data_IF_995847442348
#
_entry.id   IF_995847442348
#
_cell.length_a   1.000
_cell.length_b   1.000
_cell.length_c   1.000
_cell.angle_alpha   90.00
_cell.angle_beta   90.00
_cell.angle_gamma   90.00
#
_symmetry.space_group_name_H-M   'P 1'
#
loop_
_entity.id
_entity.type
_entity.pdbx_description
1 polymer ?
#
# COMPACT_ATOMS: atom_id res chain seq x y z
N UNK A 1 13.75 7.11 -2.14
CA UNK A 1 12.21 7.57 -3.08
C UNK A 1 12.01 6.97 -4.15
N UNK A 2 12.14 5.65 -3.96
CA UNK A 2 12.58 4.88 -5.23
C UNK A 2 11.47 5.24 -6.22
N UNK A 3 11.70 5.39 -7.74
CA UNK A 3 10.53 5.70 -8.45
C UNK A 3 10.77 4.39 -9.47
N UNK A 4 9.32 4.09 -9.80
CA UNK A 4 10.44 2.53 -11.21
C UNK A 4 8.93 3.29 -12.10
N UNK A 5 9.13 3.16 -13.93
CA UNK A 5 7.96 2.99 -14.52
C UNK A 5 6.99 2.26 -14.47
N UNK A 6 6.09 2.66 -14.93
CA UNK A 6 4.78 2.16 -14.58
C UNK A 6 4.97 0.73 -15.65
N UNK A 7 4.16 -0.41 -14.64
CA UNK A 7 4.62 -1.95 -15.18
C UNK A 7 3.40 -2.08 -16.39
N UNK A 8 3.28 -2.17 -17.44
CA UNK A 8 1.87 -2.40 -18.36
C UNK A 8 1.57 -2.29 -19.59
N UNK A 9 1.24 -2.48 -20.44
CA UNK A 9 1.21 -1.48 -21.92
C UNK A 9 1.00 -0.21 -21.40
N UNK A 10 1.67 0.49 -21.98
CA UNK A 10 1.69 1.89 -22.09
C UNK A 10 0.76 2.88 -21.99
N UNK A 11 -0.99 2.17 -22.58
CA UNK A 11 -1.96 2.82 -23.30
C UNK A 11 -3.08 2.79 -21.57
N UNK A 12 -2.54 2.66 -20.33
CA UNK A 12 -3.31 2.74 -19.35
C UNK A 12 -2.71 2.80 -17.76
N UNK A 13 -1.29 2.54 -17.66
CA UNK A 13 -0.76 2.62 -16.45
C UNK A 13 -0.58 4.30 -16.05
N UNK A 14 -1.18 4.31 -14.87
CA UNK A 14 -0.84 5.59 -14.00
C UNK A 14 0.03 5.76 -13.77
N UNK A 15 0.99 7.22 -14.15
CA UNK A 15 2.05 7.72 -13.36
C UNK A 15 2.46 7.50 -12.44
N UNK A 16 3.71 6.96 -11.97
CA UNK A 16 4.33 6.37 -10.51
C UNK A 16 4.66 7.56 -9.67
N UNK A 17 5.18 8.87 -10.65
CA UNK A 17 5.97 9.82 -10.03
C UNK A 17 4.76 10.94 -9.12
N UNK A 18 3.69 10.74 -9.74
CA UNK A 18 2.59 11.99 -8.48
C UNK A 18 2.67 11.23 -7.19
N UNK A 19 2.32 9.72 -7.15
CA UNK A 19 2.01 8.67 -6.47
C UNK A 19 3.32 8.72 -5.43
N UNK A 20 4.70 8.82 -5.75
CA UNK A 20 5.68 8.47 -5.10
C UNK A 20 6.01 9.95 -3.97
N UNK A 21 6.02 11.17 -5.28
CA UNK A 21 5.92 12.68 -4.51
C UNK A 21 5.15 12.58 -3.37
N UNK A 22 3.73 12.55 -3.64
CA UNK A 22 2.36 12.55 -2.64
C UNK A 22 2.97 11.17 -1.19
N UNK A 23 3.40 9.97 -1.46
CA UNK A 23 3.76 9.03 -0.38
C UNK A 23 5.02 9.64 0.21
N UNK A 24 6.04 9.86 -0.42
CA UNK A 24 7.30 10.75 0.63
C UNK A 24 6.46 11.87 1.10
N UNK A 25 6.04 12.92 1.34
CA UNK A 25 5.04 13.89 1.80
C UNK A 25 4.10 13.75 2.66
N UNK A 26 3.42 12.51 2.81
CA UNK A 26 2.57 11.72 3.41
C UNK A 26 3.29 10.99 4.59
N UNK A 27 4.62 10.44 4.63
CA UNK A 27 5.37 9.29 4.95
C UNK A 27 5.73 10.92 6.30
N UNK A 28 6.38 11.65 5.66
CA UNK A 28 7.31 12.95 6.52
C UNK A 28 6.03 12.98 7.17
N UNK A 29 4.64 13.79 6.90
CA UNK A 29 3.86 14.50 7.81
C UNK A 29 3.14 13.03 8.72
N UNK A 30 3.35 11.59 8.94
CA UNK A 30 2.93 10.45 9.33
C UNK A 30 4.15 11.17 10.48
N UNK A 31 5.91 11.04 10.49
CA UNK A 31 6.46 11.04 11.33
C UNK A 31 6.37 12.54 12.37
N UNK A 32 5.72 13.38 11.96
CA UNK A 32 5.58 14.81 12.55
C UNK A 32 4.44 14.70 12.75
N UNK A 33 3.47 13.67 12.72
CA UNK A 33 1.71 13.62 13.21
C UNK A 33 1.77 14.27 14.76
N UNK A 34 2.90 13.65 15.93
CA UNK A 34 2.73 13.47 17.15
C UNK A 34 3.68 15.12 17.58
N UNK A 35 3.91 15.79 16.64
CA UNK A 35 4.25 16.95 17.09
C UNK A 35 3.36 18.33 16.27
N UNK A 36 2.19 17.60 16.17
CA UNK A 36 1.22 18.66 15.33
C UNK A 36 1.22 18.25 14.10
N UNK A 37 1.95 17.80 13.31
CA UNK A 37 1.58 17.61 11.56
C UNK A 37 2.81 18.60 10.87
N UNK A 38 2.33 18.70 9.85
CA UNK A 38 3.30 19.40 8.36
C UNK A 38 2.24 20.71 8.40
N UNK A 39 2.09 21.75 8.72
CA UNK A 39 1.04 22.83 8.20
C UNK A 39 1.51 22.71 6.68
N UNK A 40 0.23 23.08 6.26
CA UNK A 40 -0.14 22.81 4.24
C UNK A 40 1.35 23.78 4.20
N UNK A 41 1.68 24.96 4.48
CA UNK A 41 3.17 25.73 3.94
C UNK A 41 4.06 24.82 3.78
N UNK A 42 4.44 24.17 4.70
CA UNK A 42 5.42 23.44 4.83
C UNK A 42 5.22 22.44 4.24
N UNK A 43 3.96 21.44 3.90
CA UNK A 43 3.72 20.72 2.97
C UNK A 43 4.13 20.97 1.32
N UNK A 44 3.35 22.11 1.04
CA UNK A 44 3.99 22.83 -0.03
C UNK A 44 5.36 23.33 -0.24
N UNK A 45 6.42 23.22 0.55
CA UNK A 45 7.60 23.70 0.55
C UNK A 45 8.14 22.64 0.13
N UNK A 46 7.50 21.04 1.05
CA UNK A 46 8.06 20.09 0.48
C UNK A 46 7.76 19.17 -0.29
N UNK A 47 7.04 19.55 -1.41
CA UNK A 47 6.54 18.66 -2.63
C UNK A 47 7.30 19.82 -3.49
N UNK A 48 7.85 20.83 -2.96
CA UNK A 48 8.80 21.67 -4.25
C UNK A 48 9.93 21.26 -3.90
N UNK A 49 10.52 20.93 -2.69
CA UNK A 49 12.04 20.07 -2.39
C UNK A 49 12.02 19.05 -3.14
N UNK A 50 11.44 18.07 -3.28
CA UNK A 50 11.07 16.76 -3.79
C UNK A 50 10.97 16.37 -5.02
N UNK A 51 10.36 17.83 -5.91
CA UNK A 51 10.65 17.79 -7.13
C UNK A 51 11.83 18.15 -7.88
N UNK A 52 12.05 19.13 -6.81
CA UNK A 52 13.94 19.38 -6.98
C UNK A 52 14.67 18.28 -6.63
N UNK A 53 14.74 17.70 -6.11
CA UNK A 53 15.45 16.09 -5.62
C UNK A 53 15.48 15.03 -6.91
N UNK A 54 14.39 14.85 -7.24
CA UNK A 54 13.77 14.38 -8.68
C UNK A 54 14.71 14.92 -9.77
N UNK A 55 14.38 15.95 -10.40
CA UNK A 55 15.50 16.70 -11.44
C UNK A 55 16.29 16.52 -11.25
N UNK A 56 17.28 16.77 -10.37
CA UNK A 56 18.77 17.05 -10.02
C UNK A 56 18.99 15.53 -10.12
N UNK A 57 18.51 14.49 -10.03
CA UNK A 57 18.82 13.06 -10.35
C UNK A 57 18.19 13.04 -11.84
N UNK A 58 18.06 14.27 -12.26
CA UNK A 58 17.49 14.21 -14.26
C UNK A 58 16.02 13.34 -14.30
N UNK A 59 15.15 12.85 -12.92
CA UNK A 59 14.05 12.48 -13.34
C UNK A 59 12.58 13.87 -13.80
N UNK A 60 12.26 13.34 -14.63
CA UNK A 60 11.33 14.08 -15.47
C UNK A 60 10.11 13.65 -15.34
N UNK A 61 8.74 14.44 -14.90
CA UNK A 61 7.42 13.82 -14.83
C UNK A 61 6.76 13.77 -15.84
N UNK A 62 6.18 12.90 -16.39
CA UNK A 62 5.51 11.95 -17.23
C UNK A 62 6.74 11.50 -18.32
N UNK A 63 7.98 11.71 -18.45
CA UNK A 63 9.15 11.17 -19.29
C UNK A 63 10.01 9.83 -18.56
N UNK A 64 9.15 8.53 -18.56
CA UNK A 64 9.45 7.75 -18.36
C UNK A 64 10.58 6.78 -18.23
N UNK A 65 11.53 7.15 -19.69
CA UNK A 65 12.91 6.61 -19.63
C UNK A 65 13.28 6.99 -18.72
N UNK A 66 13.36 8.11 -18.50
CA UNK A 66 13.89 9.21 -16.92
C UNK A 66 14.20 8.15 -15.56
N UNK A 67 12.63 7.39 -15.63
CA UNK A 67 12.49 6.86 -14.21
C UNK A 67 13.45 5.99 -14.08
N UNK A 68 14.26 5.27 -14.90
CA UNK A 68 15.69 4.18 -14.82
C UNK A 68 17.06 4.95 -14.14
N UNK A 69 16.99 6.66 -13.85
CA UNK A 69 17.64 7.08 -13.46
C UNK A 69 18.24 6.84 -12.25
N UNK A 70 19.20 7.44 -11.33
CA UNK A 70 19.27 6.95 -9.72
C UNK A 70 18.28 7.76 -9.16
N UNK A 71 17.65 6.97 -8.31
CA UNK A 71 16.52 7.89 -7.64
C UNK A 71 17.07 8.65 -6.19
N UNK A 72 16.49 9.46 -6.07
CA UNK A 72 16.70 11.07 -4.94
C UNK A 72 16.80 10.04 -3.71
N UNK A 73 17.44 10.58 -2.79
CA UNK A 73 17.44 10.10 -1.27
C UNK A 73 17.21 11.32 -0.60
N UNK A 74 17.02 11.44 0.63
CA UNK A 74 16.27 12.41 1.56
C UNK A 74 17.61 13.48 1.85
N UNK A 75 18.46 13.32 1.81
CA UNK A 75 19.84 14.23 1.60
C UNK A 75 19.38 15.23 0.29
N UNK A 76 18.37 14.51 -0.66
CA UNK A 76 18.76 15.43 -2.11
C UNK A 76 17.20 16.28 -1.61
N UNK A 77 16.71 15.77 -0.53
CA UNK A 77 15.14 16.70 -0.52
C UNK A 77 16.11 17.93 0.37
N UNK A 78 16.61 17.27 1.47
CA UNK A 78 17.45 18.35 2.67
C UNK A 78 17.74 19.63 2.10
N UNK A 79 18.78 19.16 0.59
CA UNK A 79 19.07 20.04 0.34
C UNK A 79 18.65 20.75 -1.04
N UNK A 80 17.13 20.52 -1.26
CA UNK A 80 16.28 21.64 -1.97
C UNK A 80 15.92 22.46 -0.91
N UNK A 81 15.58 21.78 0.33
CA UNK A 81 14.62 22.83 1.92
C UNK A 81 16.12 23.97 1.81
N UNK A 82 17.40 23.02 2.01
CA UNK A 82 18.51 23.90 2.21
C UNK A 82 18.90 25.52 1.34
N UNK A 83 18.63 25.22 -0.03
CA UNK A 83 19.00 26.02 -1.16
C UNK A 83 17.34 27.03 -0.67
N UNK A 84 15.98 26.80 -1.02
CA UNK A 84 15.31 27.65 -0.27
C UNK A 84 15.38 28.57 0.76
N UNK A 85 15.91 28.06 1.75
CA UNK A 85 16.51 28.65 2.77
C UNK A 85 17.38 29.73 2.52
N UNK A 86 18.43 30.03 1.63
CA UNK A 86 19.21 30.52 1.41
C UNK A 86 19.23 31.55 0.00
N UNK A 87 17.76 31.55 -0.11
CA UNK A 87 17.70 32.29 -1.19
C UNK A 87 17.27 31.82 -2.46
N UNK A 88 17.70 30.66 -2.95
CA UNK A 88 17.75 30.48 -4.16
C UNK A 88 18.67 29.12 -4.39
N UNK A 89 18.27 29.00 -5.89
CA UNK A 89 19.53 27.83 -6.58
C UNK A 89 20.48 29.10 -7.26
N UNK A 90 20.45 29.96 -7.66
CA UNK A 90 21.91 31.07 -7.83
C UNK A 90 22.52 31.55 -6.69
N UNK A 91 21.79 31.67 -5.21
CA UNK A 91 22.51 31.79 -4.19
C UNK A 91 23.31 30.81 -3.69
N UNK A 92 22.32 29.25 -3.79
CA UNK A 92 23.06 28.33 -3.70
C UNK A 92 24.29 28.31 -3.75
N UNK A 93 24.28 27.88 -5.17
CA UNK A 93 25.28 28.26 -6.08
C UNK A 93 27.11 28.77 -6.23
N UNK A 94 26.34 30.36 -5.48
CA UNK A 94 27.36 31.05 -5.03
C UNK A 94 27.89 31.11 -3.94
N UNK A 95 27.27 30.10 -2.96
CA UNK A 95 27.62 30.07 -1.41
C UNK A 95 28.18 28.18 -1.45
N UNK A 96 28.43 27.87 -2.53
CA UNK A 96 29.05 26.21 -2.91
C UNK A 96 28.09 24.90 -2.20
N UNK A 97 26.70 25.40 -1.79
CA UNK A 97 25.60 24.70 -1.64
C UNK A 97 25.05 23.23 -2.75
N UNK A 98 25.04 24.04 -3.74
CA UNK A 98 25.15 23.18 -4.96
C UNK A 98 26.08 23.13 -6.17
N UNK A 99 27.16 22.26 -6.56
CA UNK A 99 28.04 22.63 -7.56
C UNK A 99 27.63 22.89 -9.06
N UNK A 100 28.67 23.54 -9.78
CA UNK A 100 28.41 23.83 -11.24
C UNK A 100 28.29 22.33 -12.08
N UNK A 101 28.56 21.34 -11.40
CA UNK A 101 27.90 19.79 -12.36
C UNK A 101 26.28 19.70 -12.04
N UNK A 102 25.74 20.30 -11.12
CA UNK A 102 24.14 20.22 -11.09
C UNK A 102 23.90 21.35 -11.66
N UNK A 103 24.41 22.45 -11.80
CA UNK A 103 23.95 23.56 -12.91
C UNK A 103 23.95 23.39 -14.29
N UNK A 104 25.34 22.43 -15.00
CA UNK A 104 25.17 22.42 -16.10
C UNK A 104 24.17 21.25 -16.65
N UNK A 105 23.67 20.54 -15.50
CA UNK A 105 22.41 19.50 -15.55
C UNK A 105 21.52 19.80 -15.72
N UNK A 106 21.11 21.11 -14.83
CA UNK A 106 20.00 21.76 -15.06
C UNK A 106 19.80 22.31 -16.93
N UNK A 107 20.80 23.12 -17.25
CA UNK A 107 21.35 23.70 -18.10
C UNK A 107 20.67 22.77 -19.20
N UNK A 108 21.12 21.57 -19.58
CA UNK A 108 20.96 20.72 -20.57
C UNK A 108 19.72 19.54 -20.69
N UNK A 109 19.36 19.99 -19.09
CA UNK A 109 17.61 19.54 -19.34
C UNK A 109 16.41 20.46 -19.65
N UNK A 110 16.85 21.61 -19.45
CA UNK A 110 16.56 22.98 -19.72
C UNK A 110 15.37 23.71 -18.93
N UNK A 111 15.81 23.36 -18.16
CA UNK A 111 15.31 23.93 -16.62
C UNK A 111 15.83 25.09 -16.38
N UNK A 112 17.16 25.37 -16.78
CA UNK A 112 17.43 26.38 -16.12
C UNK A 112 18.60 27.03 -17.93
N UNK A 113 18.61 28.79 -17.91
CA UNK A 113 18.73 29.11 -18.52
C UNK A 113 20.47 29.25 -19.00
N UNK A 114 21.64 29.13 -19.89
CA UNK A 114 23.31 29.38 -19.35
C UNK A 114 23.06 30.83 -18.35
N UNK A 115 22.57 31.93 -17.87
CA UNK A 115 22.29 33.01 -17.20
C UNK A 115 22.25 32.44 -16.12
N UNK A 116 21.60 31.27 -16.29
CA UNK A 116 20.44 30.54 -14.28
C UNK A 116 19.39 30.86 -14.02
N UNK A 117 18.75 31.71 -15.32
CA UNK A 117 17.19 31.85 -14.65
C UNK A 117 16.61 30.67 -15.70
N UNK A 118 15.22 30.50 -14.26
CA UNK A 118 14.49 28.94 -14.95
C UNK A 118 13.36 29.38 -15.91
N UNK A 119 13.52 28.34 -16.73
CA UNK A 119 12.40 27.73 -18.30
C UNK A 119 11.45 27.46 -18.17
N UNK A 120 10.65 27.89 -18.00
CA UNK A 120 9.19 27.56 -17.96
C UNK A 120 8.18 26.68 -18.86
N UNK A 121 8.93 27.39 -20.28
CA UNK A 121 8.08 26.70 -21.58
C UNK A 121 8.63 25.94 -22.34
N UNK A 122 9.70 25.11 -21.32
CA UNK A 122 10.06 23.54 -21.93
C UNK A 122 9.41 22.56 -21.82
N UNK A 123 7.96 22.77 -21.10
CA UNK A 123 7.52 21.71 -20.92
C UNK A 123 7.66 21.03 -19.26
N UNK A 124 8.87 20.74 -18.78
CA UNK A 124 9.03 20.51 -17.29
C UNK A 124 8.54 21.27 -16.61
N UNK A 125 7.99 20.86 -15.38
CA UNK A 125 7.37 20.96 -14.04
C UNK A 125 8.44 21.76 -13.27
N UNK A 126 8.92 22.88 -13.55
CA UNK A 126 10.41 23.75 -12.38
C UNK A 126 9.73 23.94 -11.21
N UNK A 127 10.30 23.59 -10.16
CA UNK A 127 9.84 24.04 -8.64
C UNK A 127 10.44 25.02 -8.55
N UNK A 128 9.73 26.46 -8.87
CA UNK A 128 9.70 28.12 -8.47
C UNK A 128 10.04 28.65 -7.29
N UNK A 129 10.05 27.43 -6.57
CA UNK A 129 10.06 28.41 -5.14
C UNK A 129 11.58 27.76 -4.60
N UNK A 130 12.43 26.54 -5.21
CA UNK A 130 13.69 26.65 -4.73
C UNK A 130 14.39 27.33 -6.03
N UNK A 131 13.64 27.53 -7.00
CA UNK A 131 14.99 28.26 -7.83
C UNK A 131 14.49 29.88 -7.70
N UNK A 132 13.40 30.39 -7.85
CA UNK A 132 13.34 31.78 -7.29
C UNK A 132 11.98 31.94 -6.04
N UNK A 133 12.64 31.52 -4.73
CA UNK A 133 12.24 31.64 -3.24
C UNK A 133 11.78 33.21 -3.69
N UNK A 134 10.22 33.62 -2.64
CA UNK A 134 10.11 34.75 -2.00
C UNK A 134 10.57 34.82 -0.61
N UNK A 135 10.76 36.13 -0.17
CA UNK A 135 10.91 35.94 1.47
C UNK A 135 9.78 34.90 2.28
N UNK A 136 8.85 34.85 1.62
CA UNK A 136 7.58 33.81 2.68
C UNK A 136 8.09 32.57 2.63
N UNK A 137 8.78 32.05 1.52
CA UNK A 137 9.28 30.90 0.53
C UNK A 137 10.19 30.17 2.07
N UNK A 138 11.82 31.31 1.89
CA UNK A 138 12.70 31.13 3.06
C UNK A 138 12.12 30.93 4.50
N UNK A 139 11.06 31.69 5.03
CA UNK A 139 10.68 31.88 6.05
C UNK A 139 9.83 30.66 6.69
N UNK A 140 9.22 30.23 5.64
CA UNK A 140 8.38 28.37 5.55
C UNK A 140 9.94 27.01 5.73
N UNK A 141 10.73 27.79 4.86
CA UNK A 141 11.95 26.15 4.78
C UNK A 141 12.95 26.74 6.13
N UNK A 142 12.71 27.51 6.78
CA UNK A 142 13.88 28.14 8.13
C UNK A 142 13.33 27.41 8.98
N UNK A 143 11.86 27.24 8.95
CA UNK A 143 10.66 26.51 9.98
C UNK A 143 11.41 24.83 9.89
N UNK A 144 11.37 24.17 8.91
CA UNK A 144 11.27 23.05 7.75
C UNK A 144 12.77 22.17 8.52
N UNK A 145 13.82 23.17 7.94
CA UNK A 145 15.25 22.85 8.08
C UNK A 145 15.45 21.94 9.69
N UNK A 146 15.45 22.23 10.94
CA UNK A 146 15.17 21.56 11.97
C UNK A 146 13.99 20.59 12.12
N UNK A 147 13.13 20.19 11.58
CA UNK A 147 13.07 18.85 11.39
C UNK A 147 13.58 17.72 10.59
N UNK A 148 14.36 18.03 9.44
CA UNK A 148 15.42 17.01 9.08
C UNK A 148 16.35 16.56 10.00
N UNK A 149 16.82 17.00 11.14
CA UNK A 149 18.17 16.63 12.11
C UNK A 149 17.95 15.21 12.23
N UNK A 150 16.86 14.80 11.93
CA UNK A 150 16.53 12.99 12.48
C UNK A 150 17.11 12.34 11.44
N UNK A 151 17.16 12.86 10.52
CA UNK A 151 17.38 11.94 8.78
C UNK A 151 19.04 12.31 8.66
N UNK A 152 19.68 13.33 9.19
CA UNK A 152 21.10 13.29 9.26
C UNK A 152 21.66 12.57 9.68
N UNK A 153 22.90 12.60 9.14
CA UNK A 153 24.62 11.19 10.12
C UNK A 153 24.19 11.50 11.48
N UNK A 154 23.70 10.49 11.85
CA UNK A 154 24.00 9.94 13.54
C UNK A 154 22.84 10.37 14.19
N UNK A 155 21.67 10.83 13.40
CA UNK A 155 20.47 11.15 13.73
C UNK A 155 19.41 9.39 13.39
N UNK A 156 18.54 9.90 14.12
CA UNK A 156 17.70 8.41 14.84
C UNK A 156 16.96 7.67 13.18
N UNK A 157 16.98 8.38 12.17
CA UNK A 157 15.90 7.71 10.67
C UNK A 157 17.32 7.99 9.71
N UNK A 158 18.70 8.57 10.14
CA UNK A 158 19.49 7.79 9.35
C UNK A 158 19.29 6.68 8.63
N UNK A 159 19.04 6.01 8.94
CA UNK A 159 19.17 4.71 7.99
C UNK A 159 17.97 4.78 7.12
N UNK A 160 16.94 5.75 7.15
CA UNK A 160 16.15 5.94 5.61
C UNK A 160 16.92 7.20 5.13
N UNK A 161 17.93 7.62 5.18
CA UNK A 161 18.30 8.45 4.36
C UNK A 161 19.51 7.66 3.08
N UNK A 162 19.13 6.67 2.27
CA UNK A 162 20.05 6.20 1.57
C UNK A 162 19.01 5.48 0.31
N UNK A 163 19.51 4.82 -0.56
CA UNK A 163 19.35 3.63 -1.35
C UNK A 163 18.54 2.37 -1.08
N UNK A 164 17.78 1.89 -1.36
CA UNK A 164 17.29 0.40 -0.53
C UNK A 164 18.36 -0.70 -1.08
N UNK A 165 18.37 -1.04 0.13
CA UNK A 165 19.41 -2.28 0.39
C UNK A 165 18.72 -3.33 0.66
N UNK A 166 17.73 -3.66 0.36
CA UNK A 166 16.64 -4.98 0.79
C UNK A 166 16.55 -5.46 -0.09
N UNK A 167 16.74 -6.87 -0.56
CA UNK A 167 16.15 -7.52 -1.22
C UNK A 167 14.73 -7.52 -1.58
N UNK A 168 14.09 -7.56 -1.88
CA UNK A 168 12.51 -7.35 -2.07
C UNK A 168 11.95 -8.64 -3.19
N UNK A 169 12.70 -8.83 -3.92
CA UNK A 169 12.31 -9.52 -5.08
C UNK A 169 12.41 -11.20 -4.32
N UNK A 170 11.25 -11.35 -4.15
CA UNK A 170 10.54 -12.95 -3.73
C UNK A 170 9.48 -12.87 -3.76
N UNK A 171 9.24 -14.09 -3.83
CA UNK A 171 7.67 -14.85 -3.74
C UNK A 171 6.88 -14.91 -2.33
N UNK A 172 8.14 -14.70 -0.91
CA UNK A 172 7.74 -14.17 0.38
C UNK A 172 8.67 -12.89 1.06
N UNK A 173 8.16 -11.94 1.27
CA UNK A 173 8.69 -10.73 1.93
C UNK A 173 8.39 -11.16 3.46
N UNK A 174 9.49 -10.90 4.50
CA UNK A 174 8.40 -11.16 6.12
C UNK A 174 9.82 -10.15 6.47
N UNK A 175 9.43 -8.86 6.88
CA UNK A 175 9.37 -7.73 7.48
C UNK A 175 9.91 -8.08 8.63
N UNK A 176 10.61 -8.13 9.86
CA UNK A 176 10.82 -8.27 11.41
C UNK A 176 10.61 -7.37 11.53
N UNK A 177 9.74 -6.50 12.60
CA UNK A 177 9.75 -4.88 13.13
C UNK A 177 10.09 -5.32 14.59
N UNK A 178 10.63 -6.39 15.36
CA UNK A 178 10.28 -6.65 16.75
C UNK A 178 11.89 -5.84 17.09
N UNK A 179 12.56 -5.53 16.48
CA UNK A 179 13.80 -4.68 16.85
C UNK A 179 13.03 -2.93 17.02
N UNK A 180 11.72 -2.22 16.13
CA UNK A 180 11.39 -1.29 16.22
C UNK A 180 9.84 -1.22 17.01
N UNK A 181 9.97 -1.67 18.24
CA UNK A 181 8.75 -2.26 18.39
C UNK A 181 8.49 -0.89 20.02
N UNK A 182 9.59 -0.25 19.85
CA UNK A 182 9.28 0.95 21.00
C UNK A 182 10.11 2.13 20.36
N UNK A 183 10.30 2.18 19.21
CA UNK A 183 11.17 3.25 18.91
C UNK A 183 10.21 4.69 18.12
N UNK A 184 10.81 5.65 18.28
CA UNK A 184 10.29 6.84 17.65
C UNK A 184 10.02 6.81 15.91
N UNK A 185 11.29 5.45 15.45
CA UNK A 185 10.81 5.38 14.16
C UNK A 185 10.19 4.33 13.56
N UNK A 186 9.37 3.86 14.56
CA UNK A 186 8.69 2.61 13.89
C UNK A 186 7.40 3.08 12.78
N UNK A 187 6.58 4.41 13.26
CA UNK A 187 5.63 4.97 12.41
C UNK A 187 6.14 5.23 10.93
N UNK A 188 7.35 5.64 11.07
CA UNK A 188 7.77 6.13 9.96
C UNK A 188 8.21 4.60 8.80
N UNK A 189 9.13 3.81 9.68
CA UNK A 189 9.11 2.52 8.70
C UNK A 189 7.94 1.93 8.56
N UNK A 190 7.15 1.78 9.14
CA UNK A 190 5.59 1.23 8.86
C UNK A 190 4.78 1.77 8.07
N UNK A 191 4.71 3.12 7.60
CA UNK A 191 4.17 3.81 6.65
C UNK A 191 5.34 3.64 4.98
N UNK A 192 6.51 3.34 5.24
CA UNK A 192 7.18 3.08 4.39
C UNK A 192 7.09 1.58 3.43
N UNK A 193 7.00 0.73 4.88
CA UNK A 193 6.61 -0.42 4.23
C UNK A 193 4.99 -0.54 3.85
N UNK A 194 4.26 -0.31 3.87
CA UNK A 194 2.54 -0.02 3.78
C UNK A 194 2.49 0.55 2.32
N UNK A 195 3.66 1.94 1.68
CA UNK A 195 3.44 2.41 0.60
C UNK A 195 4.57 1.10 -0.52
N UNK A 196 5.44 0.56 0.01
CA UNK A 196 6.01 -0.16 -0.89
C UNK A 196 5.36 -1.18 -0.84
N UNK A 197 4.46 -1.93 -0.15
CA UNK A 197 3.29 -3.28 -0.38
C UNK A 197 2.42 -3.04 -1.50
N UNK A 198 1.80 -1.46 -1.08
CA UNK A 198 0.91 -0.86 -1.96
C UNK A 198 1.30 -0.86 -3.40
N UNK A 199 2.17 -0.40 -3.78
CA UNK A 199 3.31 -0.12 -4.99
C UNK A 199 3.52 -1.36 -6.00
N UNK A 200 4.19 -2.62 -4.95
CA UNK A 200 4.14 -3.76 -5.24
C UNK A 200 2.95 -4.54 -5.74
N UNK A 201 1.95 -4.35 -5.10
CA UNK A 201 0.43 -5.09 -5.41
C UNK A 201 0.44 -4.48 -6.94
N UNK A 202 0.29 -3.08 -6.82
CA UNK A 202 0.31 -2.35 -8.32
C UNK A 202 0.58 -2.97 -9.42
N UNK A 203 2.33 -3.19 -9.32
CA UNK A 203 2.49 -3.41 -10.08
C UNK A 203 2.94 -4.70 -10.85
N UNK A 204 2.84 -5.92 -9.69
CA UNK A 204 3.10 -7.48 -9.70
C UNK A 204 1.66 -7.73 -10.37
N UNK A 205 1.92 -8.54 -11.66
CA UNK A 205 1.07 -9.24 -12.68
C UNK A 205 0.32 -10.62 -11.97
N UNK A 206 0.80 -10.54 -10.41
CA UNK A 206 0.66 -12.11 -9.99
C UNK A 206 -0.07 -11.64 -8.75
N UNK A 207 -0.93 -12.53 -8.33
CA UNK A 207 -1.85 -12.38 -7.27
C UNK A 207 -0.81 -12.28 -5.68
N UNK A 208 -0.86 -10.97 -5.39
CA UNK A 208 -0.02 -10.19 -4.23
C UNK A 208 -1.14 -10.34 -2.52
N UNK A 209 -0.62 -11.21 -1.61
CA UNK A 209 -1.51 -11.14 -0.50
C UNK A 209 -0.30 -10.11 0.56
N UNK A 210 -1.03 -8.59 0.83
CA UNK A 210 -0.04 -7.94 2.05
C UNK A 210 -0.71 -8.48 3.70
N UNK A 211 -0.12 -8.94 4.56
CA UNK A 211 -0.73 -9.31 6.07
C UNK A 211 0.39 -8.62 6.65
N UNK A 212 -0.60 -7.69 7.52
CA UNK A 212 0.07 -6.63 8.66
C UNK A 212 -0.66 -7.42 9.76
N UNK A 213 0.66 -7.85 10.53
CA UNK A 213 0.17 -8.26 12.26
C UNK A 213 0.75 -7.00 13.02
N UNK A 214 0.14 -6.91 13.91
CA UNK A 214 -0.25 -5.91 14.98
C UNK A 214 -0.57 -4.73 14.04
N UNK A 215 -2.14 -4.44 13.49
CA UNK A 215 -2.47 -3.67 12.75
C UNK A 215 -3.15 -2.14 13.41
N UNK A 216 -3.00 -2.29 14.78
CA UNK A 216 -3.22 -1.03 16.03
C UNK A 216 -2.05 -0.21 15.77
N UNK A 217 -0.99 -0.45 15.28
CA UNK A 217 -0.30 0.97 15.05
C UNK A 217 0.08 1.58 13.76
N UNK A 218 -0.88 1.17 13.10
CA UNK A 218 -1.03 1.28 11.36
C UNK A 218 -2.78 2.49 11.74
N UNK A 219 -3.24 1.84 12.52
CA UNK A 219 -4.60 2.35 12.64
C UNK A 219 -4.53 3.98 13.57
N UNK A 220 -3.59 3.98 14.64
CA UNK A 220 -2.81 5.08 15.30
C UNK A 220 -3.15 6.41 14.32
N UNK A 221 -2.88 6.18 13.01
CA UNK A 221 -2.48 7.52 12.29
C UNK A 221 -3.65 7.90 11.24
N UNK A 222 -3.27 9.36 10.77
CA UNK A 222 -4.17 9.48 9.70
C UNK A 222 -3.82 8.93 8.23
N UNK A 223 -2.61 9.92 8.11
CA UNK A 223 -1.75 8.86 6.84
C UNK A 223 -1.61 8.05 6.38
N UNK A 224 -1.15 6.23 7.27
CA UNK A 224 -1.62 4.99 7.31
C UNK A 224 -3.00 4.65 7.37
N UNK A 225 -3.83 5.30 7.71
CA UNK A 225 -5.46 4.89 7.59
C UNK A 225 -5.51 4.90 6.32
N UNK A 226 -5.32 6.20 5.60
CA UNK A 226 -5.66 7.06 3.98
C UNK A 226 -5.13 6.03 3.19
N UNK A 227 -4.05 5.51 3.74
CA UNK A 227 -3.08 4.82 2.59
C UNK A 227 -4.02 2.99 2.71
N UNK A 228 -4.46 3.07 3.98
CA UNK A 228 -4.60 1.68 4.18
C UNK A 228 -6.41 1.51 3.26
N UNK A 229 -7.11 2.71 3.18
CA UNK A 229 -8.34 2.85 2.11
C UNK A 229 -8.17 2.97 0.87
N UNK A 230 -6.73 3.17 0.47
CA UNK A 230 -6.52 3.06 -0.58
C UNK A 230 -5.99 2.28 -1.30
N UNK A 231 -5.71 1.35 -0.40
CA UNK A 231 -5.28 -0.33 -0.80
C UNK A 231 -7.01 -0.66 -0.67
N UNK A 232 -7.05 -1.16 -0.15
CA UNK A 232 -8.42 -1.87 -0.01
C UNK A 232 -9.72 -1.18 -1.03
N UNK A 233 -9.44 -0.28 -1.37
CA UNK A 233 -10.26 0.11 -2.92
C UNK A 233 -10.00 0.42 -3.71
N UNK A 234 -8.72 0.00 -4.45
CA UNK A 234 -7.70 -0.87 -5.25
C UNK A 234 -7.40 -1.98 -5.36
N UNK A 235 -7.67 -2.80 -4.45
CA UNK A 235 -6.80 -4.37 -4.25
C UNK A 235 -7.50 -5.24 -5.19
N UNK A 236 -8.44 -5.18 -5.11
CA UNK A 236 -9.31 -5.90 -6.32
C UNK A 236 -8.88 -5.53 -7.52
N UNK A 237 -9.05 -4.31 -7.95
CA UNK A 237 -8.11 -3.85 -9.44
C UNK A 237 -6.79 -4.61 -9.63
N UNK A 238 -5.94 -4.91 -8.65
CA UNK A 238 -4.63 -5.48 -8.88
C UNK A 238 -4.60 -7.03 -8.06
N UNK A 239 -5.13 -7.68 -7.77
CA UNK A 239 -5.62 -8.95 -8.16
C UNK A 239 -4.81 -9.28 -6.62
N UNK A 240 -5.27 -8.02 -5.42
CA UNK A 240 -4.44 -8.11 -4.27
C UNK A 240 -5.34 -8.22 -3.25
N UNK A 241 -5.17 -8.83 -1.82
CA UNK A 241 -5.67 -8.69 -0.62
C UNK A 241 -5.03 -7.90 0.36
N UNK A 242 -5.20 -7.15 1.44
CA UNK A 242 -5.34 -6.72 2.81
C UNK A 242 -5.46 -7.90 3.61
N UNK A 243 -4.58 -8.27 4.47
CA UNK A 243 -5.07 -9.03 5.96
C UNK A 243 -4.86 -8.22 7.13
N UNK A 244 -5.44 -7.44 7.83
CA UNK A 244 -5.18 -6.84 9.06
C UNK A 244 -5.43 -7.46 10.23
N UNK A 245 -4.41 -7.70 11.25
CA UNK A 245 -4.61 -9.07 12.29
C UNK A 245 -3.99 -7.89 13.47
N UNK A 246 -4.58 -8.07 14.40
CA UNK A 246 -4.31 -6.99 16.15
C UNK A 246 -5.25 -8.17 17.33
N UNK A 247 -4.43 -7.45 18.48
CA UNK A 247 -5.11 -8.56 19.25
C UNK A 247 -6.91 -8.20 20.01
N UNK A 248 -7.31 -7.25 19.35
CA UNK A 248 -8.83 -7.22 19.94
C UNK A 248 -9.64 -6.44 18.83
N UNK A 249 -10.67 -6.83 18.64
CA UNK A 249 -11.80 -6.28 18.23
C UNK A 249 -11.62 -4.71 18.08
N UNK A 250 -11.36 -4.40 19.25
CA UNK A 250 -12.15 -3.09 19.72
C UNK A 250 -11.16 -1.45 19.15
N UNK A 251 -9.96 -2.38 18.65
CA UNK A 251 -8.73 -1.50 18.21
C UNK A 251 -9.14 -0.57 16.89
N UNK A 252 -9.99 -1.28 16.07
CA UNK A 252 -10.77 -0.73 14.88
C UNK A 252 -11.84 0.00 15.12
N UNK A 253 -12.67 -0.38 16.73
CA UNK A 253 -13.70 0.25 16.81
C UNK A 253 -13.43 1.77 17.75
N UNK A 254 -12.35 2.23 17.90
CA UNK A 254 -12.16 3.29 19.20
C UNK A 254 -12.50 4.56 18.21
N UNK A 255 -12.38 4.74 16.71
CA UNK A 255 -12.72 6.04 15.98
C UNK A 255 -13.95 5.65 14.59
N UNK A 256 -14.19 6.56 14.70
CA UNK A 256 -15.09 6.28 13.04
C UNK A 256 -13.95 5.97 12.07
N UNK A 257 -13.07 6.74 11.88
CA UNK A 257 -12.24 6.71 10.88
C UNK A 257 -11.54 5.11 10.82
N UNK A 258 -11.05 4.92 12.23
CA UNK A 258 -10.87 3.05 12.10
C UNK A 258 -11.90 2.57 11.81
N UNK A 259 -13.27 2.28 11.95
CA UNK A 259 -14.34 1.48 11.65
C UNK A 259 -14.35 1.71 10.22
N UNK A 260 -14.09 2.22 9.19
CA UNK A 260 -14.67 2.61 8.14
C UNK A 260 -13.37 1.87 7.37
N UNK A 261 -11.99 1.72 8.02
CA UNK A 261 -10.69 0.25 7.57
C UNK A 261 -11.73 -1.15 7.75
N UNK A 262 -12.27 -0.99 8.80
CA UNK A 262 -13.19 -2.35 9.48
C UNK A 262 -14.24 -2.40 8.38
N UNK A 263 -15.11 -1.93 8.13
CA UNK A 263 -16.32 -2.14 7.62
C UNK A 263 -15.82 -1.76 5.60
N UNK A 264 -14.57 -1.55 5.10
CA UNK A 264 -14.52 -2.04 4.07
C UNK A 264 -13.41 -3.53 3.98
N UNK A 265 -13.05 -4.10 5.25
CA UNK A 265 -13.01 -5.66 5.30
C UNK A 265 -14.03 -6.59 4.67
N UNK A 266 -13.87 -7.05 3.77
CA UNK A 266 -15.13 -8.26 3.02
C UNK A 266 -15.40 -9.63 3.92
N UNK A 267 -14.01 -9.88 4.82
CA UNK A 267 -13.79 -11.37 5.53
C UNK A 267 -13.40 -10.47 7.34
N UNK A 268 -13.84 -10.66 8.47
CA UNK A 268 -13.89 -10.47 9.35
C UNK A 268 -13.88 -11.87 10.33
N UNK A 269 -12.54 -12.00 11.26
CA UNK A 269 -12.47 -13.71 11.49
C UNK A 269 -12.32 -12.98 13.31
N UNK A 270 -12.95 -13.29 14.19
CA UNK A 270 -13.18 -13.32 15.45
C UNK A 270 -12.66 -14.09 16.25
N UNK A 271 -11.68 -14.19 16.70
CA UNK A 271 -10.65 -15.01 17.50
C UNK A 271 -11.60 -14.66 18.79
N UNK A 272 -10.87 -15.80 19.84
CA UNK A 272 -10.70 -16.04 21.58
C UNK A 272 -10.32 -14.61 22.15
N UNK A 273 -11.58 -13.93 22.61
CA UNK A 273 -10.89 -12.50 23.57
C UNK A 273 -12.23 -13.18 24.92
N UNK A 274 -10.82 -12.69 25.80
CA UNK A 274 -10.94 -12.88 27.52
C UNK A 274 -12.38 -11.69 27.77
N UNK A 275 -12.31 -10.99 26.92
CA UNK A 275 -13.38 -9.81 27.41
C UNK A 275 -13.99 -9.24 25.77
N UNK A 276 -15.18 -8.98 25.84
CA UNK A 276 -15.66 -8.81 24.47
C UNK A 276 -16.31 -7.36 25.43
N UNK A 277 -16.22 -6.11 24.71
CA UNK A 277 -16.76 -4.97 25.26
C UNK A 277 -18.01 -4.49 24.83
N UNK A 278 -18.86 -3.89 25.24
CA UNK A 278 -20.24 -3.37 25.24
C UNK A 278 -19.76 -2.99 23.85
N UNK A 279 -19.06 -1.40 23.52
CA UNK A 279 -19.08 -1.19 21.96
C UNK A 279 -18.61 -2.21 20.62
N UNK A 280 -18.23 -3.52 21.21
CA UNK A 280 -18.05 -4.66 20.17
C UNK A 280 -18.89 -5.21 19.68
N UNK A 281 -19.81 -5.33 21.12
CA UNK A 281 -21.26 -6.27 21.31
C UNK A 281 -22.06 -5.94 20.37
N UNK A 282 -22.66 -4.26 20.34
CA UNK A 282 -23.36 -3.25 19.73
C UNK A 282 -22.67 -3.00 18.63
N UNK A 283 -21.73 -2.76 18.25
CA UNK A 283 -21.39 -2.67 16.54
C UNK A 283 -21.44 -4.08 15.99
N UNK A 284 -21.25 -5.06 16.84
CA UNK A 284 -21.35 -6.20 15.61
C UNK A 284 -22.82 -6.68 15.84
N UNK A 285 -23.39 -5.83 16.63
CA UNK A 285 -25.07 -6.96 17.27
C UNK A 285 -24.69 -8.02 17.60
N UNK A 286 -23.54 -8.23 18.54
CA UNK A 286 -23.39 -10.17 19.01
C UNK A 286 -24.88 -10.38 19.43
N UNK A 287 -25.18 -11.39 19.60
CA UNK A 287 -26.35 -12.56 20.46
C UNK A 287 -25.20 -12.48 21.58
N UNK A 288 -26.25 -12.88 23.15
CA UNK A 288 -25.25 -13.47 23.88
C UNK A 288 -24.38 -14.79 23.52
N UNK A 289 -25.42 -15.94 22.71
CA UNK A 289 -24.71 -16.89 22.35
C UNK A 289 -23.46 -16.73 21.98
N UNK A 290 -23.09 -15.68 20.91
CA UNK A 290 -21.73 -15.42 19.88
C UNK A 290 -20.70 -14.84 20.88
N UNK A 291 -20.99 -13.74 22.27
CA UNK A 291 -20.57 -13.69 22.86
C UNK A 291 -19.52 -14.61 23.62
N UNK A 292 -20.72 -15.25 24.47
CA UNK A 292 -20.27 -16.43 24.98
C UNK A 292 -18.98 -17.88 24.39
N UNK A 293 -19.46 -17.71 22.65
CA UNK A 293 -18.94 -18.54 22.44
C UNK A 293 -17.35 -17.96 21.87
N UNK A 294 -17.12 -16.65 21.93
CA UNK A 294 -15.89 -15.75 21.66
C UNK A 294 -15.13 -15.57 23.10
N UNK A 295 -15.82 -15.84 24.16
CA UNK A 295 -15.23 -16.41 25.36
C UNK A 295 -14.43 -17.68 25.84
N UNK A 296 -14.78 -18.36 25.02
CA UNK A 296 -14.87 -19.91 25.26
C UNK A 296 -14.24 -20.76 24.12
N UNK A 297 -13.82 -20.17 22.79
CA UNK A 297 -13.54 -20.51 21.57
C UNK A 297 -12.13 -21.10 22.08
N UNK A 298 -11.97 -21.71 20.68
CA UNK A 298 -10.86 -23.04 21.29
C UNK A 298 -9.21 -22.21 20.67
N UNK A 299 -8.38 -22.51 20.94
CA UNK A 299 -7.28 -21.54 20.76
C UNK A 299 -5.99 -22.08 20.03
N UNK A 300 -6.39 -23.62 19.98
CA UNK A 300 -5.36 -24.21 19.02
C UNK A 300 -4.60 -25.20 20.19
N UNK A 301 -3.83 -24.64 21.07
CA UNK A 301 -2.84 -24.96 21.87
C UNK A 301 -3.70 -26.44 23.04
N UNK A 302 -5.14 -26.42 23.09
CA UNK A 302 -4.94 -27.86 23.92
C UNK A 302 -6.60 -28.60 23.51
N UNK A 303 -7.16 -28.05 22.45
CA UNK A 303 -8.07 -28.36 21.57
C UNK A 303 -7.88 -29.03 20.33
N UNK A 304 -6.51 -28.84 19.57
CA UNK A 304 -6.07 -29.53 18.04
C UNK A 304 -6.64 -28.61 17.14
N UNK A 305 -7.41 -27.34 17.01
CA UNK A 305 -7.75 -26.64 16.43
C UNK A 305 -8.35 -25.25 16.80
N UNK A 306 -8.34 -24.06 16.27
CA UNK A 306 -8.60 -22.86 16.66
C UNK A 306 -9.84 -22.47 16.53
N UNK A 307 -11.13 -22.17 17.21
CA UNK A 307 -12.48 -21.79 16.95
C UNK A 307 -12.35 -19.95 16.49
N UNK A 308 -12.82 -19.93 15.73
CA UNK A 308 -13.35 -18.36 15.48
C UNK A 308 -14.61 -18.02 15.08
N UNK A 309 -15.44 -16.73 14.87
CA UNK A 309 -16.71 -16.74 14.44
C UNK A 309 -16.17 -15.69 13.06
N UNK A 310 -16.49 -16.34 12.28
CA UNK A 310 -16.31 -15.62 10.12
C UNK A 310 -17.67 -15.24 10.36
N UNK A 311 -17.26 -13.85 10.02
CA UNK A 311 -18.02 -12.94 9.32
C UNK A 311 -17.73 -12.21 7.69
N UNK A 312 -18.82 -12.70 6.83
CA UNK A 312 -18.59 -12.40 5.63
C UNK A 312 -19.93 -11.32 5.07
N UNK A 313 -19.56 -10.01 4.51
CA UNK A 313 -20.19 -9.89 3.73
C UNK A 313 -21.48 -10.27 2.89
N UNK A 314 -21.40 -11.42 2.44
CA UNK A 314 -22.10 -12.63 2.33
C UNK A 314 -23.18 -13.63 2.41
N UNK A 315 -22.55 -14.24 3.71
CA UNK A 315 -23.21 -15.32 3.67
C UNK A 315 -23.98 -15.00 5.65
N UNK A 316 -23.14 -14.09 6.28
CA UNK A 316 -23.79 -13.63 7.99
C UNK A 316 -22.30 -14.35 8.20
N UNK A 317 -22.98 -14.16 9.97
CA UNK A 317 -21.65 -14.81 11.08
C UNK A 317 -21.94 -16.48 10.82
N UNK A 318 -20.78 -17.03 10.85
CA UNK A 318 -20.52 -18.66 11.15
C UNK A 318 -20.11 -18.87 12.16
N UNK A 319 -20.01 -20.06 12.90
CA UNK A 319 -18.63 -20.67 13.64
C UNK A 319 -17.51 -21.20 12.23
N UNK A 320 -16.28 -21.34 12.77
CA UNK A 320 -15.20 -21.57 11.85
C UNK A 320 -14.66 -22.22 12.80
N UNK A 321 -14.17 -23.81 12.47
CA UNK A 321 -12.92 -24.27 12.91
C UNK A 321 -11.21 -24.15 11.89
N UNK A 322 -10.62 -23.62 12.40
CA UNK A 322 -9.19 -23.65 11.54
C UNK A 322 -8.49 -24.84 12.01
N UNK A 323 -7.81 -25.70 11.25
CA UNK A 323 -7.29 -27.22 11.29
C UNK A 323 -5.87 -26.40 10.70
N UNK A 324 -4.63 -26.93 11.45
CA UNK A 324 -3.68 -26.59 10.60
C UNK A 324 -3.21 -28.26 10.55
N UNK A 325 -2.64 -28.99 9.16
CA UNK A 325 -1.58 -29.93 8.78
C UNK A 325 -0.78 -29.62 9.59
N UNK A 326 -0.31 -31.48 9.58
CA UNK A 326 1.16 -32.18 10.11
C UNK A 326 2.22 -31.45 9.71
N UNK A 327 2.35 -30.93 8.21
CA UNK A 327 3.14 -30.39 7.50
C UNK A 327 3.61 -28.73 8.26
N UNK A 328 2.23 -28.42 8.41
CA UNK A 328 2.54 -26.85 9.25
C UNK A 328 2.98 -26.88 10.57
N UNK A 329 2.58 -28.07 11.07
CA UNK A 329 3.18 -28.46 12.66
C UNK A 329 4.85 -28.29 12.90
N UNK A 330 5.31 -29.22 11.54
CA UNK A 330 6.39 -29.76 11.18
C UNK A 330 7.26 -28.58 11.10
N UNK A 331 6.91 -27.71 10.03
CA UNK A 331 7.62 -26.60 9.88
C UNK A 331 7.65 -25.43 11.25
N UNK A 332 6.53 -25.08 11.66
CA UNK A 332 6.78 -24.13 12.51
C UNK A 332 7.23 -25.07 13.84
N UNK A 333 6.96 -25.81 14.75
CA UNK A 333 7.32 -26.13 16.38
C UNK A 333 8.62 -26.45 15.83
N UNK A 334 9.39 -27.07 14.66
CA UNK A 334 10.80 -27.40 14.87
C UNK A 334 11.81 -25.97 14.16
N UNK A 335 10.96 -25.54 14.26
CA UNK A 335 11.17 -23.69 13.65
C UNK A 335 12.36 -24.08 12.86
N UNK A 336 12.00 -24.95 11.24
CA UNK A 336 12.61 -25.34 10.49
C UNK A 336 12.34 -23.98 8.85
N UNK A 337 13.49 -24.12 8.64
CA UNK A 337 13.66 -22.74 7.14
C UNK A 337 12.92 -23.48 6.40
N UNK A 338 11.83 -22.32 5.90
CA UNK A 338 10.66 -22.61 4.88
C UNK A 338 11.48 -22.45 3.66
N UNK A 339 12.69 -21.62 3.60
CA UNK A 339 13.36 -21.81 2.20
C UNK A 339 14.26 -23.57 1.64
N UNK A 340 14.83 -23.82 3.06
CA UNK A 340 15.10 -25.46 2.52
C UNK A 340 14.34 -26.25 2.31
N UNK A 341 12.89 -25.96 2.41
CA UNK A 341 11.74 -27.12 1.47
C UNK A 341 11.47 -26.47 0.62
N UNK A 342 11.25 -25.12 0.14
CA UNK A 342 10.95 -24.64 -1.35
C UNK A 342 12.05 -25.14 -2.31
N UNK A 343 13.57 -25.24 -1.66
CA UNK A 343 14.40 -25.45 -2.84
C UNK A 343 14.51 -26.73 -2.89
N UNK A 344 14.23 -27.70 -2.10
CA UNK A 344 14.13 -29.26 -2.03
C UNK A 344 13.04 -29.78 -3.15
N UNK A 345 11.82 -28.90 -3.07
CA UNK A 345 10.14 -29.19 -3.54
C UNK A 345 10.34 -28.30 -4.67
N UNK A 346 10.36 -27.13 -5.02
CA UNK A 346 10.14 -26.36 -6.45
C UNK A 346 11.69 -25.76 -7.00
N UNK A 347 12.83 -26.44 -6.21
CA UNK A 347 14.19 -26.04 -6.95
C UNK A 347 14.29 -24.73 -7.11
N UNK A 348 13.81 -23.49 -6.35
CA UNK A 348 13.47 -21.96 -6.62
C UNK A 348 14.93 -21.83 -5.26
N UNK A 349 16.20 -21.33 -5.74
CA UNK A 349 16.87 -20.97 -4.83
C UNK A 349 16.20 -19.79 -4.07
N UNK A 350 17.15 -20.10 -2.82
CA UNK A 350 16.81 -18.42 -2.03
C UNK A 350 17.44 -17.15 -3.00
N UNK A 351 17.21 -16.04 -2.75
CA UNK A 351 17.68 -15.00 -3.51
C UNK A 351 19.10 -14.64 -3.15
N UNK A 352 19.17 -14.94 -1.74
CA UNK A 352 21.30 -15.03 -1.94
C UNK A 352 22.20 -15.73 -2.19
N UNK A 353 21.49 -16.89 -2.72
CA UNK A 353 22.73 -17.78 -3.49
C UNK A 353 22.26 -17.52 -5.04
N UNK A 354 21.43 -16.42 -5.61
CA UNK A 354 21.37 -15.72 -7.19
C UNK A 354 22.68 -15.09 -7.47
N UNK A 355 23.57 -14.61 -6.22
CA UNK A 355 24.47 -14.49 -7.07
C UNK A 355 25.52 -15.08 -8.15
N UNK A 356 25.19 -14.31 -9.34
CA UNK A 356 26.39 -14.74 -10.73
C UNK A 356 25.91 -16.12 -11.50
N UNK A 357 24.75 -15.95 -12.16
CA UNK A 357 24.30 -16.67 -13.08
C UNK A 357 23.79 -15.70 -14.27
N UNK A 358 24.51 -15.42 -14.95
CA UNK A 358 24.18 -15.04 -16.65
C UNK A 358 23.32 -15.80 -16.38
N UNK A 359 21.61 -15.68 -16.92
CA UNK A 359 20.57 -16.81 -17.20
C UNK A 359 20.08 -16.61 -18.65
N UNK A 360 20.91 -16.47 -19.68
CA UNK A 360 20.14 -16.65 -20.99
C UNK A 360 18.90 -17.95 -21.08
N UNK A 361 17.94 -16.80 -20.83
CA UNK A 361 16.47 -17.78 -20.56
C UNK A 361 16.09 -17.68 -22.53
N UNK A 362 16.35 -18.60 -23.04
CA UNK A 362 15.67 -18.97 -23.87
C UNK A 362 14.33 -18.58 -24.11
N UNK A 363 13.55 -18.29 -24.65
CA UNK A 363 11.91 -17.98 -24.56
C UNK A 363 11.07 -19.05 -24.96
N UNK A 364 11.46 -19.99 -24.74
CA UNK A 364 10.62 -21.43 -25.38
C UNK A 364 10.77 -22.37 -24.39
N UNK A 365 10.90 -22.15 -22.93
CA UNK A 365 10.30 -23.18 -21.70
C UNK A 365 9.14 -22.52 -20.92
N UNK A 366 8.45 -21.15 -21.36
CA UNK A 366 8.04 -21.40 -20.24
C UNK A 366 6.63 -22.27 -20.61
N UNK A 367 5.72 -22.77 -20.03
CA UNK A 367 4.30 -23.23 -20.33
C UNK A 367 3.80 -22.65 -20.93
N UNK A 368 2.81 -22.39 -22.02
CA UNK A 368 1.52 -21.43 -22.02
C UNK A 368 0.69 -21.77 -21.62
N UNK A 369 0.57 -20.84 -20.32
CA UNK A 369 -0.93 -20.51 -19.58
C UNK A 369 -1.37 -19.51 -19.73
N UNK A 370 -2.21 -19.04 -20.83
CA UNK A 370 -3.15 -18.53 -21.35
C UNK A 370 -4.82 -18.75 -21.02
N UNK A 371 -4.65 -19.48 -19.90
CA UNK A 371 -5.75 -20.06 -19.48
C UNK A 371 -7.25 -19.07 -19.25
N UNK A 372 -7.47 -18.17 -20.27
CA UNK A 372 -8.46 -17.19 -20.27
C UNK A 372 -9.96 -18.16 -21.09
N UNK A 373 -9.71 -18.86 -21.40
CA UNK A 373 -10.44 -20.23 -22.01
C UNK A 373 -11.13 -20.70 -20.72
N UNK A 374 -10.26 -21.08 -20.30
CA UNK A 374 -11.08 -22.46 -19.23
C UNK A 374 -11.80 -21.95 -17.94
N UNK A 375 -11.69 -20.16 -17.77
CA UNK A 375 -12.23 -19.49 -16.60
C UNK A 375 -14.09 -19.23 -17.27
N UNK A 376 -14.03 -19.00 -18.86
CA UNK A 376 -14.84 -18.69 -19.29
C UNK A 376 -15.79 -20.16 -19.73
N UNK A 377 -14.96 -21.12 -19.70
CA UNK A 377 -15.86 -22.32 -19.69
C UNK A 377 -16.72 -22.51 -18.39
N UNK A 378 -15.82 -22.15 -17.14
CA UNK A 378 -16.36 -22.90 -16.02
C UNK A 378 -17.69 -22.17 -15.65
N UNK A 379 -17.40 -20.72 -16.35
CA UNK A 379 -18.55 -19.66 -15.98
C UNK A 379 -19.49 -20.34 -16.68
N UNK A 380 -19.46 -20.75 -17.91
CA UNK A 380 -20.69 -20.98 -19.09
C UNK A 380 -21.34 -22.61 -18.20
N UNK A 381 -20.97 -23.58 -17.79
CA UNK A 381 -21.61 -24.75 -16.85
C UNK A 381 -21.70 -24.44 -15.70
N UNK A 382 -21.76 -23.35 -14.86
CA UNK A 382 -22.01 -22.56 -13.86
C UNK A 382 -23.88 -22.39 -14.05
N UNK A 383 -23.53 -22.13 -15.17
CA UNK A 383 -24.99 -20.94 -15.20
C UNK A 383 -25.54 -21.97 -16.02
N UNK A 384 -25.56 -22.92 -16.98
CA UNK A 384 -26.49 -24.12 -17.47
C UNK A 384 -27.36 -25.01 -16.12
N UNK A 385 -26.36 -25.43 -15.14
CA UNK A 385 -26.96 -25.66 -13.84
C UNK A 385 -27.66 -25.03 -13.06
N UNK A 386 -27.92 -24.08 -13.10
CA UNK A 386 -29.07 -23.00 -12.58
C UNK A 386 -30.94 -23.00 -13.33
N UNK A 387 -30.83 -23.22 -14.77
CA UNK A 387 -31.36 -23.11 -15.32
C UNK A 387 -32.57 -24.57 -15.89
N UNK A 388 -31.65 -25.51 -15.16
CA UNK A 388 -32.16 -27.01 -14.89
C UNK A 388 -33.18 -26.94 -14.02
N UNK A 389 -33.67 -26.42 -12.99
CA UNK A 389 -34.02 -26.53 -11.16
C UNK A 389 -35.56 -25.50 -11.50
N UNK A 390 -36.05 -24.80 -12.38
CA UNK A 390 -37.07 -24.36 -12.22
C UNK A 390 -38.10 -25.10 -12.70
N UNK A 391 -39.74 -25.06 -12.38
CA UNK A 391 -40.44 -26.34 -12.86
C UNK A 391 -41.00 -25.44 -13.79
N UNK A 392 -41.50 -26.00 -14.91
CA UNK A 392 -42.23 -25.50 -16.02
C UNK A 392 -43.70 -25.37 -16.02
N UNK A 393 -44.63 -24.19 -16.34
CA UNK A 393 -46.23 -24.08 -16.05
C UNK A 393 -46.88 -24.66 -17.19
N UNK A 394 -47.85 -25.34 -16.78
CA UNK A 394 -48.72 -26.40 -17.15
C UNK A 394 -49.46 -25.74 -18.35
N UNK A 395 -49.49 -26.31 -19.38
CA UNK A 395 -50.53 -25.86 -20.32
C UNK A 395 -51.83 -26.58 -19.87
N UNK A 396 -53.12 -25.88 -19.59
CA UNK A 396 -54.19 -27.04 -20.39
C UNK A 396 -55.00 -25.44 -20.85
N UNK A 397 -55.95 -25.93 -21.92
CA UNK A 397 -56.63 -25.15 -22.81
C UNK A 397 -58.69 -25.27 -22.96
N UNK A 398 -58.81 -24.17 -22.94
CA UNK A 398 -60.44 -24.09 -23.66
C UNK A 398 -61.46 -24.32 -22.68
N UNK A 399 -62.20 -23.42 -22.40
CA UNK A 399 -63.72 -22.90 -23.39
C UNK A 399 -64.14 -21.56 -22.24
N UNK A 400 -65.30 -21.05 -23.46
CA UNK A 400 -66.56 -21.07 -22.45
C UNK A 400 -66.71 -19.43 -21.69
N UNK A 401 -66.90 -18.66 -22.63
CA UNK A 401 -68.31 -17.69 -22.02
C UNK A 401 -68.60 -16.22 -21.06
N UNK A 402 -68.66 -15.25 -21.31
CA UNK A 402 -69.36 -13.84 -21.22
C UNK A 402 -69.85 -13.41 -19.62
N UNK A 403 -69.49 -12.16 -19.61
CA UNK A 403 -70.67 -11.08 -18.90
C UNK A 403 -70.01 -10.62 -18.06
N UNK A 404 -69.88 -8.83 -18.05
CA UNK A 404 -70.64 -7.66 -17.53
C UNK A 404 -69.36 -6.98 -16.41
N UNK A 405 -68.94 -6.04 -17.25
CA UNK A 405 -68.95 -4.63 -16.34
C UNK A 405 -69.88 -4.03 -15.41
N UNK A 406 -69.50 -3.45 -14.48
CA UNK A 406 -69.31 -1.99 -14.35
C UNK A 406 -68.25 -1.92 -13.19
N UNK A 407 -67.38 -0.91 -13.27
CA UNK A 407 -67.61 0.32 -12.67
C UNK A 407 -67.23 0.73 -10.91
N UNK A 408 -66.73 1.71 -10.30
CA UNK A 408 -67.03 2.75 -9.18
C UNK A 408 -66.28 2.03 -8.18
N UNK A 409 -65.46 3.03 -6.84
CA UNK A 409 -65.20 4.26 -7.55
C UNK A 409 -64.34 4.43 -6.11
N UNK A 410 -63.31 5.45 -5.49
CA UNK A 410 -62.89 6.53 -4.72
C UNK A 410 -63.23 5.59 -3.26
N UNK A 411 -61.70 5.46 -2.69
CA UNK A 411 -61.28 6.45 -1.43
C UNK A 411 -60.04 5.76 -0.74
#
# INVERSE_FOLDING_TARGET
MDIEPPSGDLGAAEDTYPLTVRSVVEMLNTHYEDRGGLPAAEEGMLIQAVHYAYLSKGIVLGEYETYANESPIIDDLIRGVEVITHGGYEAALEEGLVDEAEFEHFCEMGVLSEEGEPITDAGISVPMAVFTPSEKHQEVAKSLEPKFESFKPGGINYNLNGTTNLELNSRLVVMDMSSFADTGEMPLILHAMLQWAYLEAKRSPNRFDVTFDEAHYLLGRESTRDLINLFIRHARHYDAGLTLMSQTAHEFLRTEERREIYENCDIKMLFYAQSVSDATKEYFDLSPAEVKYLQSAPRGQESGYSGCLLSTTKHGRRRLEVHSGDFEHYMIDNNLDPWTYIEEREGTRRPEDAGSVESELDLTDMPDITNRELDMQLTGEFAQDRAASEPSPGSDSVDGSVSDVPASGER
#
